data_IF_701794009424
#
_entry.id   IF_701794009424
#
_cell.length_a   1.000
_cell.length_b   1.000
_cell.length_c   1.000
_cell.angle_alpha   90.00
_cell.angle_beta   90.00
_cell.angle_gamma   90.00
#
_symmetry.space_group_name_H-M   'P 1'
#
loop_
_entity.id
_entity.type
_entity.pdbx_description
1 polymer ?
#
# COMPACT_ATOMS: atom_id res chain seq x y z
N UNK A 1 -12.74 -7.89 10.03
CA UNK A 1 -11.34 -8.73 10.64
C UNK A 1 -10.28 -7.91 10.46
N UNK A 2 -9.52 -8.59 11.05
CA UNK A 2 -7.84 -8.44 11.18
C UNK A 2 -7.54 -8.80 10.18
N UNK A 3 -6.03 -8.11 9.29
CA UNK A 3 -5.11 -8.82 8.36
C UNK A 3 -3.92 -8.42 8.96
N UNK A 4 -2.90 -9.73 8.84
CA UNK A 4 -1.63 -9.34 9.08
C UNK A 4 -1.21 -9.07 7.80
N UNK A 5 0.20 -8.04 7.95
CA UNK A 5 0.48 -7.67 7.43
C UNK A 5 2.26 -7.34 7.04
N UNK A 6 3.11 -8.11 5.85
CA UNK A 6 4.22 -7.62 5.81
C UNK A 6 4.46 -6.30 5.16
N UNK A 7 5.74 -6.05 5.56
CA UNK A 7 6.53 -4.91 4.50
C UNK A 7 7.59 -5.16 3.64
N UNK A 8 7.99 -4.52 2.22
CA UNK A 8 8.77 -4.52 1.55
C UNK A 8 9.95 -4.34 2.56
N UNK A 9 11.08 -5.92 1.72
CA UNK A 9 12.60 -5.94 2.68
C UNK A 9 12.10 -6.51 3.77
N UNK A 10 10.97 -6.51 4.29
CA UNK A 10 11.14 -7.18 5.89
C UNK A 10 11.79 -5.98 6.88
N UNK A 11 11.73 -4.74 6.16
CA UNK A 11 12.68 -3.84 7.05
C UNK A 11 11.57 -3.31 8.55
N UNK A 12 10.54 -3.69 8.08
CA UNK A 12 9.48 -3.28 9.70
C UNK A 12 8.84 -4.82 9.83
N UNK A 13 8.91 -5.06 10.91
CA UNK A 13 7.75 -6.35 11.98
C UNK A 13 6.89 -6.27 10.97
N UNK A 14 6.00 -7.47 11.13
CA UNK A 14 4.62 -7.51 10.55
C UNK A 14 3.73 -6.73 11.82
N UNK A 15 2.51 -6.38 10.47
CA UNK A 15 1.80 -5.57 11.96
C UNK A 15 0.15 -5.86 11.42
N UNK A 16 -0.86 -5.70 12.31
CA UNK A 16 -2.30 -6.00 12.32
C UNK A 16 -2.98 -5.00 11.80
N UNK A 17 -3.75 -4.77 10.69
CA UNK A 17 -4.91 -3.90 11.18
C UNK A 17 -5.76 -4.27 10.80
N UNK A 18 -6.92 -3.56 10.70
CA UNK A 18 -8.27 -3.86 10.53
C UNK A 18 -8.54 -3.50 8.72
N UNK A 19 -9.17 -4.49 8.51
CA UNK A 19 -9.77 -4.51 7.29
C UNK A 19 -10.11 -3.20 6.40
N UNK A 20 -10.85 -2.68 7.14
CA UNK A 20 -11.11 -0.89 6.50
C UNK A 20 -10.11 -0.71 6.51
N UNK A 21 -8.76 -0.13 7.11
CA UNK A 21 -7.59 0.78 7.18
C UNK A 21 -6.72 -0.13 5.83
N UNK A 22 -7.19 -1.10 5.13
CA UNK A 22 -6.07 -1.88 4.08
C UNK A 22 -6.98 -1.26 3.30
N UNK A 23 -6.21 -1.36 2.04
CA UNK A 23 -7.01 -0.96 0.54
C UNK A 23 -6.01 -1.73 -0.64
N UNK A 24 -6.98 -1.97 -1.48
CA UNK A 24 -6.03 -2.23 -2.79
C UNK A 24 -5.45 -1.28 -3.46
N UNK A 25 -4.25 -1.51 -4.12
CA UNK A 25 -3.48 -0.33 -4.59
C UNK A 25 -4.17 0.60 -5.36
N UNK A 26 -4.44 1.47 -6.03
CA UNK A 26 -4.69 2.42 -6.90
C UNK A 26 -4.41 1.89 -8.50
N UNK A 27 -5.38 1.41 -9.41
CA UNK A 27 -5.26 0.88 -10.57
C UNK A 27 -4.95 1.61 -10.86
N UNK A 28 -3.08 1.07 -11.31
CA UNK A 28 -2.14 1.55 -12.43
C UNK A 28 -3.20 1.90 -14.12
N UNK A 29 -3.94 3.19 -13.87
CA UNK A 29 -4.23 3.15 -15.56
C UNK A 29 -2.74 3.85 -16.09
N UNK A 30 -2.29 2.78 -16.95
CA UNK A 30 -1.16 2.76 -17.37
C UNK A 30 -0.94 4.25 -18.45
N UNK A 31 -1.88 4.52 -18.93
CA UNK A 31 -1.83 6.27 -19.54
C UNK A 31 -2.25 7.33 -17.82
N UNK A 32 -2.47 7.03 -16.65
CA UNK A 32 -3.18 8.38 -16.36
C UNK A 32 -1.23 8.67 -15.65
N UNK A 33 -0.16 7.99 -15.50
CA UNK A 33 0.80 8.70 -14.91
C UNK A 33 1.66 9.29 -16.16
N UNK A 34 1.16 9.32 -17.18
CA UNK A 34 2.07 9.96 -18.40
C UNK A 34 1.45 11.69 -18.21
N UNK A 35 0.01 11.25 -17.95
CA UNK A 35 -1.10 12.97 -17.74
C UNK A 35 -1.59 13.44 -16.44
N UNK A 36 -0.66 12.76 -15.84
CA UNK A 36 -1.02 13.35 -14.56
C UNK A 36 -0.19 14.99 -14.32
N UNK A 37 -1.06 15.85 -14.60
CA UNK A 37 -0.29 16.93 -14.02
C UNK A 37 -1.43 17.70 -12.80
N UNK A 38 -0.82 18.05 -11.75
CA UNK A 38 -1.81 18.15 -10.64
C UNK A 38 -1.47 19.54 -10.72
N UNK A 39 -2.53 20.72 -9.94
CA UNK A 39 -2.78 21.95 -9.97
C UNK A 39 -2.29 22.51 -8.79
N UNK A 40 -1.85 23.53 -8.72
CA UNK A 40 -1.79 24.35 -6.99
C UNK A 40 -2.75 24.27 -6.21
N UNK A 41 -2.73 23.58 -5.16
CA UNK A 41 -4.31 23.44 -4.59
C UNK A 41 -4.43 21.93 -4.12
N UNK A 42 -4.23 21.36 -5.10
CA UNK A 42 -4.67 19.68 -5.20
C UNK A 42 -3.83 19.04 -3.76
N UNK A 43 -4.70 18.18 -3.59
CA UNK A 43 -4.40 16.96 -2.92
C UNK A 43 -3.95 16.23 -3.72
N UNK A 44 -2.47 15.15 -3.64
CA UNK A 44 -2.00 14.44 -4.00
C UNK A 44 -1.44 13.14 -3.22
N UNK A 45 -0.98 12.05 -3.56
CA UNK A 45 0.01 11.04 -2.82
C UNK A 45 1.26 11.17 -2.95
N UNK A 46 2.04 11.16 -2.19
CA UNK A 46 3.39 11.77 -2.16
C UNK A 46 4.43 10.65 -1.81
N UNK A 47 4.96 10.00 -2.23
CA UNK A 47 6.16 8.84 -1.99
C UNK A 47 7.06 9.49 -0.82
N UNK A 48 7.55 8.31 -0.47
CA UNK A 48 8.15 8.29 0.96
C UNK A 48 9.44 7.44 0.99
N UNK A 49 10.28 6.88 1.17
CA UNK A 49 11.58 6.27 1.62
C UNK A 49 10.83 5.51 2.71
N UNK A 50 11.81 4.26 2.94
CA UNK A 50 10.95 3.45 4.25
C UNK A 50 12.73 4.51 5.21
N UNK A 51 12.40 4.28 6.49
CA UNK A 51 13.29 5.08 7.23
C UNK A 51 13.29 3.72 8.38
N UNK A 52 14.52 3.83 9.72
CA UNK A 52 14.27 2.42 10.04
C UNK A 52 13.35 2.77 11.46
N UNK A 53 12.48 3.39 11.45
CA UNK A 53 11.43 3.87 12.40
C UNK A 53 10.11 3.79 11.68
N UNK A 54 9.93 3.91 10.24
CA UNK A 54 8.42 3.74 9.31
C UNK A 54 8.91 3.04 7.75
N UNK A 55 7.94 1.91 7.09
CA UNK A 55 8.45 1.58 5.75
C UNK A 55 8.05 2.73 5.15
N UNK A 56 8.08 2.20 3.54
CA UNK A 56 7.85 3.44 2.59
C UNK A 56 6.62 3.02 2.17
N UNK A 57 6.10 4.40 1.75
CA UNK A 57 4.86 4.47 2.17
C UNK A 57 4.52 5.29 0.64
N UNK A 58 3.34 6.04 1.27
CA UNK A 58 1.94 7.21 0.24
C UNK A 58 1.61 8.02 1.27
N UNK A 59 1.65 8.89 1.32
CA UNK A 59 1.21 9.97 2.37
C UNK A 59 0.48 11.53 1.39
N UNK A 60 -1.01 11.60 1.88
CA UNK A 60 -1.38 12.83 1.42
C UNK A 60 -0.50 14.50 1.38
N UNK A 61 -0.03 15.08 0.64
CA UNK A 61 0.47 16.57 0.54
C UNK A 61 -0.48 16.83 -0.33
N UNK A 62 -0.41 18.56 -0.74
CA UNK A 62 -0.82 19.75 -0.75
C UNK A 62 -0.26 19.82 -1.92
N UNK A 63 -0.15 20.48 -3.31
CA UNK A 63 0.47 21.14 -4.44
C UNK A 63 0.32 22.49 -4.24
N UNK A 64 1.79 23.35 -3.91
CA UNK A 64 2.20 24.59 -3.77
C UNK A 64 2.17 25.15 -5.29
N UNK A 65 2.71 24.38 -5.93
CA UNK A 65 3.51 25.12 -7.19
C UNK A 65 4.09 23.98 -7.94
N UNK A 66 3.69 24.22 -8.89
CA UNK A 66 4.53 23.55 -10.45
C UNK A 66 5.49 24.25 -11.21
N UNK A 67 6.82 24.04 -11.64
CA UNK A 67 7.75 24.89 -12.12
C UNK A 67 7.98 23.35 -13.36
N UNK A 68 8.38 23.61 -14.34
CA UNK A 68 8.96 23.05 -15.16
C UNK A 68 9.68 21.35 -14.95
N UNK A 69 7.97 20.68 -14.20
CA UNK A 69 7.84 19.56 -14.42
C UNK A 69 8.36 18.71 -12.93
N UNK A 70 8.57 19.95 -12.01
CA UNK A 70 8.65 19.69 -10.65
C UNK A 70 7.46 20.54 -9.89
N UNK A 71 7.35 19.71 -8.54
CA UNK A 71 6.26 19.75 -7.85
C UNK A 71 6.48 20.46 -6.09
N UNK A 72 6.21 21.55 -6.08
CA UNK A 72 6.81 21.81 -4.70
C UNK A 72 5.37 21.46 -3.74
N UNK A 73 5.45 20.23 -2.73
CA UNK A 73 4.43 19.36 -2.36
C UNK A 73 4.59 19.99 -0.68
N UNK A 74 3.52 19.82 -0.22
CA UNK A 74 3.47 20.10 1.34
C UNK A 74 2.96 19.10 2.19
N UNK A 75 3.12 17.94 2.99
CA UNK A 75 2.30 16.82 3.40
C UNK A 75 1.24 17.76 4.53
N UNK A 76 -0.03 17.15 4.46
CA UNK A 76 -1.24 17.83 4.84
C UNK A 76 -1.46 17.65 6.69
N UNK A 77 -0.52 16.41 7.16
CA UNK A 77 -0.29 15.82 8.66
C UNK A 77 0.69 17.07 8.78
N UNK A 78 0.60 17.34 9.81
CA UNK A 78 1.81 17.48 10.85
C UNK A 78 2.68 16.70 10.59
N UNK A 79 4.36 16.70 11.01
CA UNK A 79 5.40 15.89 11.10
C UNK A 79 5.30 15.90 13.11
N UNK A 80 5.86 15.15 13.22
CA UNK A 80 5.97 15.22 14.96
C UNK A 80 6.60 16.36 15.49
N UNK A 81 7.44 17.11 14.35
CA UNK A 81 8.34 18.06 14.71
C UNK A 81 7.81 19.46 14.75
N UNK A 82 6.43 19.60 13.74
CA UNK A 82 5.74 20.60 13.69
C UNK A 82 6.27 21.42 12.78
N UNK A 83 7.16 21.22 11.98
CA UNK A 83 7.70 21.62 10.63
C UNK A 83 6.74 20.82 9.10
N UNK A 84 5.64 21.65 9.01
CA UNK A 84 5.46 21.25 7.06
C UNK A 84 6.72 21.39 6.62
N UNK A 85 7.29 20.11 6.20
CA UNK A 85 8.70 20.24 5.69
C UNK A 85 7.85 20.71 4.32
N UNK A 86 8.03 21.45 3.05
CA UNK A 86 7.73 21.55 1.83
C UNK A 86 9.11 20.84 0.97
N UNK A 87 8.71 19.56 0.35
CA UNK A 87 9.36 19.01 -0.63
C UNK A 87 9.35 19.78 -2.05
N UNK A 88 10.39 19.83 -3.12
CA UNK A 88 10.27 19.43 -4.27
C UNK A 88 10.57 18.39 -4.96
N UNK A 89 9.59 17.88 -5.73
CA UNK A 89 9.86 16.32 -6.52
C UNK A 89 9.19 16.51 -7.97
N UNK A 90 9.82 15.37 -8.72
CA UNK A 90 9.67 15.06 -10.13
C UNK A 90 7.81 14.44 -9.59
N UNK A 91 7.28 14.63 -10.93
CA UNK A 91 5.82 13.97 -10.97
C UNK A 91 6.45 12.30 -11.16
N UNK A 92 7.26 11.56 -10.70
CA UNK A 92 7.15 10.02 -10.62
C UNK A 92 7.03 9.78 -8.80
N UNK A 93 6.99 10.71 -8.35
CA UNK A 93 7.31 11.16 -6.62
C UNK A 93 6.24 11.40 -6.10
N UNK A 94 4.64 11.33 -7.11
CA UNK A 94 3.35 12.01 -6.41
C UNK A 94 2.70 10.89 -7.74
N UNK A 95 1.30 10.98 -7.31
CA UNK A 95 0.30 10.38 -7.83
C UNK A 95 -1.22 10.84 -7.69
N UNK A 96 -2.54 10.99 -8.20
CA UNK A 96 -3.44 11.07 -7.88
C UNK A 96 -3.99 10.55 -6.51
N UNK A 97 -4.47 10.90 -5.62
CA UNK A 97 -4.74 10.91 -4.18
C UNK A 97 -6.45 9.71 -4.68
N UNK A 98 -6.15 8.46 -3.97
CA UNK A 98 -7.00 8.07 -3.92
C UNK A 98 -7.68 8.06 -3.26
N UNK A 99 -9.68 7.63 -3.34
CA UNK A 99 -10.66 7.71 -2.35
C UNK A 99 -10.30 6.43 -1.42
N UNK A 100 -11.31 7.04 -0.64
CA UNK A 100 -11.28 5.87 0.36
C UNK A 100 -11.99 4.43 0.25
N UNK A 101 -12.90 4.61 -1.10
CA UNK A 101 -13.59 3.65 -1.63
C UNK A 101 -13.10 1.97 -2.08
N UNK A 102 -11.80 2.45 -1.91
CA UNK A 102 -11.08 0.62 -1.99
C UNK A 102 -10.22 0.25 -1.36
N UNK A 103 -11.36 0.03 0.04
CA UNK A 103 -10.93 -1.26 0.63
C UNK A 103 -11.42 -2.28 0.62
N UNK A 104 -10.13 -3.11 1.40
CA UNK A 104 -10.38 -5.13 0.96
C UNK A 104 -11.39 -5.52 1.70
N UNK A 105 -11.77 -4.66 2.68
CA UNK A 105 -13.05 -5.56 3.60
C UNK A 105 -14.09 -6.23 2.69
N UNK A 106 -14.45 -7.28 3.33
CA UNK A 106 -15.21 -7.75 2.59
C UNK A 106 -14.79 -9.19 1.17
N UNK A 107 -13.65 -8.33 0.57
CA UNK A 107 -13.05 -8.76 -0.26
C UNK A 107 -11.95 -10.09 -0.23
N UNK A 108 -11.77 -10.47 1.24
CA UNK A 108 -11.30 -11.54 1.78
C UNK A 108 -11.89 -12.73 2.12
N UNK A 109 -11.64 -13.17 2.06
CA UNK A 109 -12.28 -14.72 2.53
C UNK A 109 -11.57 -15.67 3.09
N UNK A 110 -11.62 -15.75 4.45
CA UNK A 110 -11.01 -17.00 5.66
C UNK A 110 -11.45 -18.51 5.23
N UNK A 111 -10.97 -18.92 5.05
CA UNK A 111 -11.97 -20.83 4.58
C UNK A 111 -10.85 -22.02 5.37
N UNK A 112 -11.04 -22.28 7.00
CA UNK A 112 -10.95 -22.91 7.96
C UNK A 112 -11.03 -24.61 7.33
N UNK A 113 -10.31 -25.45 6.97
CA UNK A 113 -10.63 -26.55 6.34
C UNK A 113 -10.00 -27.58 7.54
N UNK A 114 -10.14 -28.27 8.56
CA UNK A 114 -10.07 -29.26 9.31
C UNK A 114 -9.17 -30.38 8.98
N UNK A 115 -8.22 -30.82 9.25
CA UNK A 115 -7.52 -31.95 9.07
C UNK A 115 -7.64 -33.09 10.11
N UNK A 116 -7.45 -33.60 8.87
CA UNK A 116 -7.24 -35.72 9.86
C UNK A 116 -6.31 -35.53 10.55
N UNK A 117 -5.91 -35.43 11.98
CA UNK A 117 -4.70 -36.03 12.62
C UNK A 117 -4.02 -36.56 11.83
N UNK A 118 -4.16 -37.56 11.18
CA UNK A 118 -3.39 -38.85 10.57
C UNK A 118 -2.60 -37.95 8.98
N UNK A 119 -3.51 -37.22 9.07
CA UNK A 119 -2.71 -36.69 7.72
C UNK A 119 -2.03 -35.34 7.96
N UNK A 120 -1.76 -35.05 8.96
CA UNK A 120 -1.22 -34.06 9.64
C UNK A 120 0.34 -34.03 8.86
N UNK A 121 1.11 -34.88 8.84
CA UNK A 121 2.43 -35.32 8.88
C UNK A 121 2.80 -35.68 7.16
N UNK A 122 1.66 -35.61 6.42
CA UNK A 122 1.44 -35.64 4.77
C UNK A 122 1.59 -34.21 3.97
N UNK A 123 0.71 -33.34 4.88
CA UNK A 123 0.34 -31.98 4.47
C UNK A 123 1.70 -30.95 4.55
N UNK A 124 2.99 -31.59 5.38
CA UNK A 124 4.08 -31.09 5.03
C UNK A 124 4.87 -31.43 3.95
N UNK A 125 4.34 -32.88 3.15
CA UNK A 125 5.09 -33.30 1.72
C UNK A 125 4.99 -32.36 0.58
N UNK A 126 5.76 -32.28 -0.46
CA UNK A 126 5.83 -31.97 -1.33
C UNK A 126 4.59 -32.36 -2.76
N UNK A 127 4.10 -33.73 -1.80
CA UNK A 127 2.95 -34.68 -2.79
C UNK A 127 1.72 -33.62 -2.25
N UNK A 128 1.51 -32.88 -0.83
CA UNK A 128 0.05 -32.33 -0.58
C UNK A 128 0.45 -30.94 -1.13
N UNK A 129 1.59 -30.25 -1.06
CA UNK A 129 0.84 -28.79 -2.21
C UNK A 129 1.17 -29.34 -3.61
N UNK A 130 1.03 -29.91 -4.28
CA UNK A 130 1.20 -30.66 -5.99
C UNK A 130 -0.43 -30.26 -5.67
N UNK A 131 -1.23 -31.17 -4.92
CA UNK A 131 -2.38 -31.67 -4.62
C UNK A 131 -3.47 -30.63 -4.42
N UNK A 132 -2.72 -29.67 -3.49
CA UNK A 132 -3.57 -28.10 -3.20
C UNK A 132 -3.88 -27.95 -4.27
N UNK A 133 -2.95 -27.50 -5.32
CA UNK A 133 -2.81 -26.37 -6.67
C UNK A 133 -3.49 -27.35 -7.36
N UNK A 134 -4.23 -28.45 -7.37
CA UNK A 134 -4.88 -28.95 -8.47
C UNK A 134 -6.48 -28.85 -8.11
N UNK A 135 -6.59 -28.87 -6.66
CA UNK A 135 -7.72 -28.13 -6.28
C UNK A 135 -8.35 -26.45 -6.44
N UNK A 136 -7.48 -26.03 -6.53
CA UNK A 136 -7.49 -24.33 -6.50
C UNK A 136 -7.64 -23.62 -7.54
N UNK A 137 -7.38 -24.91 -9.07
CA UNK A 137 -7.44 -24.46 -10.45
C UNK A 137 -9.00 -24.43 -10.73
#
# INVERSE_FOLDING_TARGET
DCLVCSFEGGVCPQETFHEQRVRFPPRRAREAAAEFHPTPGEIVELQFAATPSSPSGWRQARVKSCQHGLFLVAPTERLEHGARGEVIVPSTHIRPCVSASSSVAGWLHKTEVPVDPVLRDWLGTAQAAASLRQVQQ
#
